data_IF_415125824192
#
_entry.id   IF_415125824192
#
_cell.length_a   1.000
_cell.length_b   1.000
_cell.length_c   1.000
_cell.angle_alpha   90.00
_cell.angle_beta   90.00
_cell.angle_gamma   90.00
#
_symmetry.space_group_name_H-M   'P 1'
#
loop_
_entity.id
_entity.type
_entity.pdbx_description
1 polymer ?
#
# COMPACT_ATOMS: atom_id res chain seq x y z
N UNK A 1 35.51 2.68 44.70
CA UNK A 1 34.68 3.08 43.02
C UNK A 1 33.87 1.97 42.65
N UNK A 2 32.51 2.05 42.51
CA UNK A 2 31.57 1.47 41.92
C UNK A 2 30.62 1.84 41.05
N UNK A 3 30.91 3.36 40.65
CA UNK A 3 29.52 4.64 39.69
C UNK A 3 29.77 3.79 38.34
N UNK A 4 30.57 3.64 37.40
CA UNK A 4 30.73 3.51 36.59
C UNK A 4 30.12 2.68 35.46
N UNK A 5 30.04 1.47 35.90
CA UNK A 5 29.12 0.42 35.38
C UNK A 5 28.29 0.36 35.94
N UNK A 6 26.75 0.94 36.42
CA UNK A 6 25.61 1.30 36.54
C UNK A 6 25.44 2.20 35.18
N UNK A 7 26.32 3.57 35.05
CA UNK A 7 25.69 4.23 33.87
C UNK A 7 25.70 3.94 32.59
N UNK A 8 27.24 3.07 32.22
CA UNK A 8 26.99 1.95 31.15
C UNK A 8 26.02 1.04 30.48
N UNK A 9 25.56 0.67 31.64
CA UNK A 9 24.39 -0.35 31.73
C UNK A 9 22.81 0.02 31.47
N UNK A 10 22.59 1.88 32.17
CA UNK A 10 21.70 2.29 31.84
C UNK A 10 21.43 2.77 30.49
N UNK A 11 22.64 3.57 29.59
CA UNK A 11 22.72 4.07 28.43
C UNK A 11 22.47 2.72 27.48
N UNK A 12 23.07 1.93 27.71
CA UNK A 12 23.24 0.54 26.68
C UNK A 12 21.37 0.20 27.03
N UNK A 13 20.96 0.32 27.84
CA UNK A 13 19.50 -0.02 28.16
C UNK A 13 18.55 0.91 27.49
N UNK A 14 18.69 2.16 27.55
CA UNK A 14 18.03 3.52 26.99
C UNK A 14 18.28 3.44 25.05
N UNK A 15 19.68 3.04 24.65
CA UNK A 15 19.93 2.88 23.27
C UNK A 15 19.21 1.72 22.53
N UNK A 16 18.92 0.72 22.89
CA UNK A 16 18.28 -0.48 22.97
C UNK A 16 16.50 -0.36 22.58
N UNK A 17 16.16 0.54 23.91
CA UNK A 17 14.92 1.03 23.80
C UNK A 17 13.87 2.10 22.83
N UNK A 18 15.26 3.12 22.56
CA UNK A 18 14.89 3.92 21.66
C UNK A 18 14.95 3.45 20.28
N UNK A 19 15.71 2.55 19.75
CA UNK A 19 15.50 1.96 18.43
C UNK A 19 14.39 1.04 18.54
N UNK A 20 13.50 0.46 19.28
CA UNK A 20 12.06 -0.03 19.39
C UNK A 20 11.05 1.42 18.99
N UNK A 21 11.21 2.50 18.98
CA UNK A 21 10.14 3.52 18.91
C UNK A 21 10.44 4.22 17.88
N UNK A 22 11.00 4.20 17.21
CA UNK A 22 11.51 5.07 15.72
C UNK A 22 11.27 5.13 14.48
N UNK A 23 10.04 3.63 14.33
CA UNK A 23 9.70 3.57 12.50
C UNK A 23 8.33 4.29 12.97
N UNK A 24 7.75 5.68 12.40
CA UNK A 24 6.39 6.11 11.54
C UNK A 24 6.54 5.22 10.57
N UNK A 25 5.63 4.53 10.61
CA UNK A 25 4.86 4.46 9.17
C UNK A 25 4.92 5.17 8.14
N UNK A 26 4.75 5.54 7.08
CA UNK A 26 5.31 6.33 6.22
C UNK A 26 3.89 5.82 5.33
N UNK A 27 2.61 6.83 5.34
CA UNK A 27 1.31 6.79 4.84
C UNK A 27 1.72 6.87 3.13
N UNK A 28 1.42 5.45 2.45
CA UNK A 28 1.77 5.57 1.34
C UNK A 28 0.83 6.18 0.19
N UNK A 29 -0.33 6.06 0.64
CA UNK A 29 -1.50 7.48 0.05
C UNK A 29 -1.16 8.55 -0.34
N UNK A 30 0.24 9.15 0.65
CA UNK A 30 0.22 10.74 0.20
C UNK A 30 1.56 10.62 -0.32
N UNK A 31 1.96 9.70 -0.88
CA UNK A 31 3.41 9.78 -1.62
C UNK A 31 2.77 10.33 -2.76
N UNK A 32 3.79 10.95 -3.82
CA UNK A 32 3.61 11.83 -4.95
C UNK A 32 3.35 11.14 -5.82
N UNK A 33 2.45 11.23 -6.29
CA UNK A 33 1.74 10.74 -8.18
C UNK A 33 2.51 10.23 -8.81
N UNK A 34 3.78 11.64 -9.33
CA UNK A 34 4.52 11.01 -10.45
C UNK A 34 6.05 11.44 -9.68
N UNK A 35 6.99 10.60 -10.36
CA UNK A 35 8.22 10.40 -10.22
C UNK A 35 9.19 12.07 -10.55
N UNK A 36 10.41 12.13 -9.97
CA UNK A 36 11.20 13.32 -10.78
C UNK A 36 11.08 13.33 -11.83
N UNK A 37 11.30 11.97 -12.74
CA UNK A 37 11.43 11.76 -14.39
C UNK A 37 10.15 11.78 -14.89
N UNK A 38 8.60 11.78 -14.47
CA UNK A 38 7.59 12.28 -14.82
C UNK A 38 6.83 10.73 -14.67
N UNK A 39 7.23 9.41 -14.16
CA UNK A 39 6.53 8.34 -14.38
C UNK A 39 5.49 8.09 -12.92
N UNK A 40 4.47 7.24 -13.27
CA UNK A 40 3.55 7.31 -11.82
C UNK A 40 4.02 6.12 -11.49
N UNK A 41 4.04 6.82 -9.59
CA UNK A 41 4.22 5.56 -8.74
C UNK A 41 2.72 4.67 -8.38
N UNK A 42 3.17 3.51 -8.47
CA UNK A 42 2.25 2.59 -8.63
C UNK A 42 2.41 1.45 -6.79
N UNK A 43 1.54 1.43 -6.01
CA UNK A 43 1.19 0.70 -4.76
C UNK A 43 0.71 -0.61 -4.97
N UNK A 44 1.66 -1.51 -4.81
CA UNK A 44 1.51 -3.02 -5.49
C UNK A 44 0.44 -3.25 -3.48
N UNK A 45 -1.19 -3.34 -4.10
CA UNK A 45 -1.60 -4.44 -2.41
C UNK A 45 -1.71 -5.74 -2.89
N UNK A 46 -2.03 -6.08 -4.21
CA UNK A 46 -2.23 -7.94 -5.12
C UNK A 46 -1.19 -8.04 -5.39
N UNK A 47 -0.57 -8.92 -5.13
CA UNK A 47 0.77 -9.66 -5.70
C UNK A 47 -0.31 -10.50 -7.02
N UNK A 48 0.12 -10.10 -8.46
CA UNK A 48 0.21 -11.01 -9.75
C UNK A 48 0.24 -12.64 -9.44
N UNK A 49 -0.83 -13.38 -9.89
CA UNK A 49 -0.99 -14.48 -9.92
C UNK A 49 -1.66 -15.04 -8.10
N UNK A 50 -2.07 -14.49 -7.67
CA UNK A 50 -2.81 -14.25 -5.91
C UNK A 50 -4.44 -14.20 -6.03
N UNK A 51 -4.96 -14.24 -5.18
CA UNK A 51 -6.52 -14.62 -5.33
C UNK A 51 -7.01 -13.94 -4.00
N UNK A 52 -6.37 -13.04 -3.11
CA UNK A 52 -6.55 -12.92 -1.94
C UNK A 52 -7.16 -11.03 -2.04
N UNK A 53 -7.91 -10.77 -2.31
CA UNK A 53 -8.18 -9.09 -1.96
C UNK A 53 -7.62 -8.11 -1.00
N UNK A 54 -6.28 -8.14 -0.91
CA UNK A 54 -5.90 -7.37 -0.17
C UNK A 54 -6.17 -5.15 -0.59
N UNK A 55 -6.09 -4.78 0.42
CA UNK A 55 -6.23 -3.12 0.50
C UNK A 55 -5.81 -2.70 1.48
N UNK A 56 -4.80 -1.09 1.16
CA UNK A 56 -4.69 -0.63 2.08
C UNK A 56 -5.28 0.05 2.31
N UNK A 57 -4.98 0.30 4.34
CA UNK A 57 -5.81 1.16 5.22
C UNK A 57 -5.34 2.10 5.28
N UNK A 58 -5.62 3.30 4.72
CA UNK A 58 -5.07 4.70 5.14
C UNK A 58 -5.42 5.12 6.50
N UNK A 59 -5.96 4.59 7.39
CA UNK A 59 -6.18 5.01 8.86
C UNK A 59 -5.15 4.04 9.94
N UNK A 60 -4.94 2.72 9.90
CA UNK A 60 -4.33 2.03 10.16
C UNK A 60 -2.55 1.95 9.53
N UNK A 61 -2.54 2.38 8.29
CA UNK A 61 -1.52 2.48 7.44
C UNK A 61 -0.94 0.72 7.47
N UNK A 62 -1.98 -0.25 6.87
CA UNK A 62 -1.43 -1.42 6.99
C UNK A 62 -2.03 -1.65 5.64
N UNK A 63 -2.05 -2.88 4.87
CA UNK A 63 -2.06 -4.27 4.25
C UNK A 63 -3.06 -4.98 5.05
N UNK A 64 -4.40 -5.22 4.48
CA UNK A 64 -5.54 -6.28 5.08
C UNK A 64 -6.12 -6.97 3.90
N UNK A 65 -6.75 -8.21 3.93
CA UNK A 65 -7.45 -8.66 3.28
C UNK A 65 -8.56 -8.01 3.84
N UNK A 66 -9.34 -7.80 2.44
CA UNK A 66 -10.95 -7.28 2.85
C UNK A 66 -11.69 -8.94 3.34
N UNK A 67 -12.44 -8.12 4.25
CA UNK A 67 -13.36 -9.50 4.99
C UNK A 67 -15.00 -9.21 4.64
N UNK A 68 -15.64 -10.24 4.21
CA UNK A 68 -17.36 -10.31 3.96
C UNK A 68 -17.60 -11.23 5.31
N UNK A 69 -18.75 -10.88 6.26
CA UNK A 69 -18.78 -11.80 7.04
C UNK A 69 -18.34 -12.35 7.87
N UNK A 70 -16.76 -11.83 8.29
CA UNK A 70 -15.54 -12.01 9.15
C UNK A 70 -14.90 -12.79 8.52
N UNK A 71 -14.96 -13.18 7.01
CA UNK A 71 -14.42 -14.09 6.20
C UNK A 71 -13.03 -13.43 4.77
N UNK A 72 -11.79 -13.91 5.20
CA UNK A 72 -10.88 -13.18 3.82
C UNK A 72 -11.69 -13.45 3.04
N UNK A 73 -11.77 -12.14 1.93
CA UNK A 73 -12.70 -12.00 0.45
C UNK A 73 -11.47 -12.75 -0.57
N UNK A 74 -11.97 -14.28 -1.06
CA UNK A 74 -11.22 -15.01 -1.77
C UNK A 74 -11.86 -14.64 -3.51
N UNK A 75 -11.08 -14.33 -4.51
CA UNK A 75 -11.80 -14.47 -5.67
C UNK A 75 -11.70 -15.98 -6.51
N UNK A 76 -12.85 -16.33 -6.55
CA UNK A 76 -12.96 -17.86 -7.15
C UNK A 76 -12.48 -18.14 -8.61
N UNK A 77 -12.56 -17.12 -9.22
CA UNK A 77 -12.37 -17.77 -10.86
C UNK A 77 -11.11 -18.14 -11.31
N UNK A 78 -10.87 -16.22 -11.22
CA UNK A 78 -9.14 -15.76 -12.00
C UNK A 78 -8.58 -15.22 -10.77
N UNK A 79 -7.30 -15.67 -10.92
CA UNK A 79 -6.45 -14.68 -9.66
C UNK A 79 -6.14 -13.58 -10.36
N UNK A 80 -5.46 -12.49 -9.61
CA UNK A 80 -4.73 -11.17 -10.24
C UNK A 80 -4.10 -11.51 -11.40
N UNK A 81 -4.21 -11.34 -12.67
CA UNK A 81 -3.28 -11.54 -13.71
C UNK A 81 -2.10 -10.56 -14.26
N UNK A 82 -2.62 -9.18 -12.62
CA UNK A 82 -1.22 -8.25 -12.81
C UNK A 82 -0.89 -8.04 -11.80
N UNK A 83 0.37 -7.24 -11.39
CA UNK A 83 0.24 -6.76 -9.60
C UNK A 83 -1.22 -5.66 -9.95
N UNK A 84 -1.88 -5.43 -8.74
CA UNK A 84 -2.71 -5.03 -8.61
C UNK A 84 -2.63 -3.61 -7.50
N UNK A 85 -2.83 -2.74 -7.42
CA UNK A 85 -3.07 -1.84 -6.39
C UNK A 85 -3.44 -0.34 -6.78
N UNK A 86 -2.88 0.43 -6.48
CA UNK A 86 -3.24 2.47 -6.46
C UNK A 86 -2.25 2.87 -6.92
N UNK A 87 -2.46 4.07 -7.86
CA UNK A 87 -1.74 5.30 -7.80
C UNK A 87 -2.39 6.67 -7.06
N UNK A 88 -1.13 6.60 -5.56
CA UNK A 88 -0.89 7.66 -4.65
C UNK A 88 -1.25 8.89 -5.03
N UNK A 89 -2.02 9.77 -4.09
CA UNK A 89 -2.31 11.29 -4.16
C UNK A 89 -3.49 11.30 -5.28
N UNK A 90 -4.34 10.02 -5.66
CA UNK A 90 -5.17 10.22 -6.44
C UNK A 90 -6.69 10.26 -5.63
N UNK A 91 -7.77 10.78 -6.32
CA UNK A 91 -9.12 10.85 -5.87
C UNK A 91 -10.24 10.60 -6.76
N UNK A 92 -11.05 9.55 -6.55
CA UNK A 92 -12.01 9.84 -7.89
C UNK A 92 -12.99 10.48 -7.25
N UNK A 93 -13.43 11.96 -8.21
CA UNK A 93 -14.29 12.58 -7.54
C UNK A 93 -15.96 11.85 -7.36
N UNK A 94 -16.07 11.82 -6.25
CA UNK A 94 -18.13 11.47 -6.30
C UNK A 94 -18.91 12.24 -6.61
N UNK A 95 -18.53 13.92 -6.50
CA UNK A 95 -19.49 14.91 -7.13
C UNK A 95 -19.33 14.50 -8.59
N UNK A 96 -18.07 13.92 -8.97
CA UNK A 96 -18.45 13.69 -10.81
C UNK A 96 -18.68 12.06 -10.97
N UNK A 97 -19.69 11.26 -9.88
CA UNK A 97 -20.17 10.26 -10.20
C UNK A 97 -18.30 9.17 -9.58
N UNK A 98 -17.60 9.39 -9.42
CA UNK A 98 -16.34 8.54 -8.51
C UNK A 98 -16.67 7.68 -7.58
N UNK A 99 -16.02 6.99 -7.44
CA UNK A 99 -16.02 6.04 -6.22
C UNK A 99 -15.61 6.40 -4.97
N UNK A 100 -14.89 7.36 -4.83
CA UNK A 100 -14.40 8.35 -3.33
C UNK A 100 -12.61 7.63 -2.95
N UNK A 101 -12.18 6.53 -3.91
CA UNK A 101 -10.90 5.74 -3.96
C UNK A 101 -9.98 6.36 -4.92
N UNK A 102 -8.87 6.12 -4.54
CA UNK A 102 -7.59 6.00 -5.13
C UNK A 102 -7.65 5.64 -7.10
N UNK A 103 -7.17 6.26 -7.93
CA UNK A 103 -7.51 5.30 -9.09
C UNK A 103 -6.45 3.93 -8.92
N UNK A 104 -7.37 3.19 -9.26
CA UNK A 104 -7.04 2.04 -9.68
C UNK A 104 -5.81 1.63 -10.67
N UNK A 105 -4.81 0.42 -10.41
CA UNK A 105 -3.65 0.16 -11.40
C UNK A 105 -3.27 -1.31 -11.52
N UNK A 106 -3.20 -1.88 -12.59
CA UNK A 106 -2.72 -2.48 -13.05
C UNK A 106 -1.59 -2.69 -13.70
N UNK A 107 -0.53 -3.26 -13.49
CA UNK A 107 0.88 -3.26 -13.49
C UNK A 107 1.68 -4.49 -13.99
N UNK A 108 1.99 -4.84 -15.37
CA UNK A 108 2.37 -5.97 -15.98
C UNK A 108 3.76 -6.15 -15.91
N UNK A 109 4.01 -7.16 -15.29
CA UNK A 109 5.31 -7.58 -14.62
C UNK A 109 5.51 -8.82 -13.90
N UNK A 110 6.09 -9.13 -13.49
CA UNK A 110 6.70 -10.15 -12.83
C UNK A 110 5.69 -9.87 -11.49
N UNK A 111 5.66 -10.81 -10.51
CA UNK A 111 4.93 -11.00 -9.23
C UNK A 111 5.81 -9.91 -8.52
N UNK A 112 5.26 -9.01 -7.93
CA UNK A 112 5.70 -7.71 -6.77
C UNK A 112 4.62 -8.64 -5.46
N UNK A 113 5.47 -8.41 -4.33
CA UNK A 113 4.75 -8.40 -3.09
C UNK A 113 4.35 -6.80 -3.02
N UNK A 114 3.12 -7.35 -1.35
CA UNK A 114 2.11 -6.22 -1.38
C UNK A 114 3.18 -5.35 -0.71
N UNK A 115 2.61 -4.19 -0.94
CA UNK A 115 3.61 -2.94 -0.18
C UNK A 115 4.63 -2.33 -1.08
N UNK A 116 5.00 -3.20 -2.32
CA UNK A 116 6.04 -2.50 -3.12
C UNK A 116 5.78 -1.16 -3.93
N UNK A 117 6.50 -0.40 -4.32
CA UNK A 117 6.27 0.90 -4.90
C UNK A 117 7.02 0.98 -6.08
N UNK A 118 6.64 1.06 -7.42
CA UNK A 118 7.15 0.99 -8.44
C UNK A 118 6.61 2.10 -9.43
N UNK A 119 7.93 2.43 -9.82
CA UNK A 119 8.09 3.71 -11.43
C UNK A 119 7.26 2.84 -12.48
N UNK A 120 6.53 3.60 -13.26
CA UNK A 120 5.28 3.05 -14.17
C UNK A 120 5.18 3.45 -15.14
N UNK A 121 5.54 3.72 -16.35
CA UNK A 121 4.81 4.34 -17.36
C UNK A 121 3.43 3.84 -18.02
N UNK A 122 2.66 4.76 -17.92
CA UNK A 122 0.72 4.63 -18.44
C UNK A 122 0.66 4.02 -20.03
N UNK A 123 0.48 3.09 -20.09
CA UNK A 123 -0.05 2.69 -21.80
C UNK A 123 -1.66 2.21 -22.39
N UNK A 124 -1.94 2.53 -20.92
CA UNK A 124 -3.44 2.25 -21.63
C UNK A 124 -4.90 2.73 -20.11
N UNK A 125 -5.86 2.98 -20.20
CA UNK A 125 -7.02 3.42 -19.87
C UNK A 125 -8.48 2.49 -19.83
N UNK A 126 -8.76 1.92 -18.75
CA UNK A 126 -9.45 0.74 -18.69
C UNK A 126 -10.95 1.73 -17.98
N UNK A 127 -11.93 1.87 -18.65
CA UNK A 127 -13.60 2.63 -17.93
C UNK A 127 -13.78 1.35 -17.15
N UNK A 128 -14.09 1.30 -16.20
CA UNK A 128 -15.50 0.54 -15.59
C UNK A 128 -16.77 1.20 -14.45
N UNK A 129 -17.46 0.48 -14.98
CA UNK A 129 -18.48 1.31 -13.97
C UNK A 129 -18.67 0.02 -13.03
N UNK A 130 -18.18 0.64 -12.11
CA UNK A 130 -18.68 -0.53 -10.73
C UNK A 130 -19.69 0.05 -9.76
N UNK A 131 -21.06 -0.72 -9.97
CA UNK A 131 -22.16 -0.49 -8.93
C UNK A 131 -22.94 0.84 -9.04
N UNK A 132 -22.46 1.33 -10.51
CA UNK A 132 -22.79 2.68 -10.69
C UNK A 132 -21.50 3.76 -10.81
N UNK A 133 -20.83 3.64 -9.68
CA UNK A 133 -19.39 4.62 -9.84
C UNK A 133 -18.72 4.11 -11.24
N UNK A 134 -18.04 5.42 -11.30
CA UNK A 134 -16.63 5.26 -12.14
C UNK A 134 -15.91 5.29 -11.89
#
# INVERSE_FOLDING_TARGET
>A
MPASSKIILKITCICVVVLFFGCKNKDLSKIDTYTSQGSINAVIEIPAGTTKKIEYNKETLEFNVDQIDGKDRIIKFLPYIGNYGFIPSTLSDTAKGGDGDPLDIIVISETKSTGTILSVIPIAVIRIVDEGRR
#
